data_IF_626062323407
#
_entry.id   IF_626062323407
#
_cell.length_a   1.000
_cell.length_b   1.000
_cell.length_c   1.000
_cell.angle_alpha   90.00
_cell.angle_beta   90.00
_cell.angle_gamma   90.00
#
_symmetry.space_group_name_H-M   'P 1'
#
loop_
_entity.id
_entity.type
_entity.pdbx_description
1 polymer ?
#
# COMPACT_ATOMS: atom_id res chain seq x y z
N UNK A 1 -74.28 -27.91 55.62
CA UNK A 1 -74.13 -27.47 54.32
C UNK A 1 -72.57 -26.81 54.29
N UNK A 2 -71.60 -27.87 54.04
CA UNK A 2 -70.02 -27.03 54.24
C UNK A 2 -69.98 -26.67 52.73
N UNK A 3 -69.00 -25.40 52.43
CA UNK A 3 -68.96 -24.97 50.87
C UNK A 3 -67.38 -25.10 50.87
N UNK A 4 -67.07 -25.59 49.95
CA UNK A 4 -65.22 -25.72 50.20
C UNK A 4 -64.79 -24.08 49.22
N UNK A 5 -63.79 -23.50 50.09
CA UNK A 5 -63.03 -22.53 49.16
C UNK A 5 -61.72 -23.12 48.28
N UNK A 6 -62.05 -22.35 47.30
CA UNK A 6 -61.34 -22.71 46.55
C UNK A 6 -60.01 -21.63 46.40
N UNK A 7 -58.77 -22.34 46.72
CA UNK A 7 -57.38 -21.66 46.56
C UNK A 7 -57.11 -21.39 45.21
N UNK A 8 -57.17 -20.32 44.64
CA UNK A 8 -56.61 -20.14 42.99
C UNK A 8 -55.12 -19.66 43.64
N UNK A 9 -54.25 -20.71 43.11
CA UNK A 9 -52.51 -20.49 43.08
C UNK A 9 -51.99 -19.61 41.59
N UNK A 10 -51.49 -18.47 41.58
CA UNK A 10 -51.17 -18.05 40.87
C UNK A 10 -49.88 -17.61 40.65
N UNK A 11 -49.65 -18.53 39.49
CA UNK A 11 -47.77 -18.66 39.09
C UNK A 11 -47.63 -17.40 38.24
N UNK A 12 -46.93 -16.70 38.93
CA UNK A 12 -46.50 -15.66 38.43
C UNK A 12 -45.24 -15.36 37.51
N UNK A 13 -45.23 -15.95 36.10
CA UNK A 13 -44.17 -16.40 35.25
C UNK A 13 -43.11 -15.20 35.55
N UNK A 14 -41.63 -15.10 35.99
CA UNK A 14 -40.51 -13.90 36.14
C UNK A 14 -40.04 -14.07 34.93
N UNK A 15 -40.16 -13.92 33.70
CA UNK A 15 -39.33 -13.70 32.53
C UNK A 15 -38.32 -12.64 32.88
N UNK A 16 -36.67 -13.30 32.64
CA UNK A 16 -35.40 -13.09 33.23
C UNK A 16 -35.29 -12.08 31.66
N UNK A 17 -35.42 -10.95 31.32
CA UNK A 17 -34.62 -10.01 30.41
C UNK A 17 -33.48 -10.29 30.77
N UNK A 18 -32.90 -11.14 29.52
CA UNK A 18 -31.09 -11.19 29.44
C UNK A 18 -30.87 -9.62 28.82
N UNK A 19 -30.16 -8.86 29.72
CA UNK A 19 -29.26 -7.72 29.37
C UNK A 19 -28.91 -8.24 27.66
N UNK A 20 -29.42 -7.39 26.38
CA UNK A 20 -28.76 -7.57 25.33
C UNK A 20 -27.42 -6.51 25.25
N UNK A 21 -26.25 -6.90 25.60
CA UNK A 21 -25.25 -6.06 25.78
C UNK A 21 -25.49 -5.77 24.39
N UNK A 22 -25.67 -4.25 23.96
CA UNK A 22 -25.15 -3.34 22.40
C UNK A 22 -23.79 -3.65 23.02
N UNK A 23 -23.00 -4.56 22.25
CA UNK A 23 -21.27 -4.20 21.61
C UNK A 23 -21.06 -3.37 21.24
N UNK A 24 -20.41 -1.99 21.62
CA UNK A 24 -19.77 -1.33 20.96
C UNK A 24 -19.23 -1.25 19.77
N UNK A 25 -19.54 -1.27 18.38
CA UNK A 25 -19.29 -1.93 17.73
C UNK A 25 -18.08 -0.53 17.45
N UNK A 26 -17.03 -1.21 17.77
CA UNK A 26 -15.83 -0.82 17.78
C UNK A 26 -15.03 0.20 15.69
N UNK A 27 -15.09 1.00 15.73
CA UNK A 27 -14.72 1.74 14.76
C UNK A 27 -13.28 1.48 14.40
N UNK A 28 -12.61 0.81 13.19
CA UNK A 28 -11.32 0.19 13.06
C UNK A 28 -10.94 1.75 12.16
N UNK A 29 -9.69 2.25 12.81
CA UNK A 29 -9.12 3.41 11.99
C UNK A 29 -7.90 3.00 11.24
N UNK A 30 -7.97 3.51 10.04
CA UNK A 30 -7.02 2.97 9.16
C UNK A 30 -6.17 4.03 8.52
N UNK A 31 -5.24 3.96 8.53
CA UNK A 31 -4.16 5.10 8.29
C UNK A 31 -3.78 4.91 6.73
N UNK A 32 -3.44 6.26 6.16
CA UNK A 32 -2.69 6.21 4.66
C UNK A 32 -1.99 7.23 4.66
N UNK A 33 -0.87 7.91 3.54
CA UNK A 33 -0.43 8.88 3.61
C UNK A 33 -1.13 9.82 3.00
N UNK A 34 -1.82 9.58 1.90
CA UNK A 34 -2.73 10.42 1.17
C UNK A 34 -1.74 11.25 0.07
N UNK A 35 -1.27 11.20 -0.13
CA UNK A 35 0.20 11.94 -1.28
C UNK A 35 0.75 10.36 -2.31
N UNK A 36 0.04 9.75 -2.75
CA UNK A 36 0.65 8.65 -3.65
C UNK A 36 -0.56 8.25 -4.33
N UNK A 37 -0.98 8.60 -5.61
CA UNK A 37 -2.14 8.55 -6.05
C UNK A 37 -1.80 7.93 -7.13
N UNK A 38 -2.02 6.72 -8.25
CA UNK A 38 -3.67 6.55 -7.47
C UNK A 38 -4.30 5.51 -6.62
N UNK A 39 -2.57 4.79 -5.59
CA UNK A 39 -3.43 4.15 -4.30
C UNK A 39 -4.16 4.80 -3.20
N UNK A 40 -3.34 5.95 -2.96
CA UNK A 40 -3.83 7.26 -1.75
C UNK A 40 -3.63 8.18 -2.21
N UNK A 41 -4.56 9.11 -1.88
CA UNK A 41 -4.53 11.04 -2.82
C UNK A 41 -5.58 11.42 -1.46
N UNK A 42 -5.07 12.88 -1.33
CA UNK A 42 -6.40 13.53 -0.51
C UNK A 42 -6.51 14.71 -1.45
N UNK A 43 -7.99 15.03 -1.59
CA UNK A 43 -8.86 15.91 -2.83
C UNK A 43 -8.83 17.58 -2.38
N UNK A 44 -9.03 18.34 -3.01
CA UNK A 44 -8.94 19.66 -2.73
C UNK A 44 -9.57 20.35 -1.67
N UNK A 45 -10.59 19.14 -1.02
CA UNK A 45 -11.46 19.28 0.18
C UNK A 45 -10.98 18.74 1.63
N UNK A 46 -10.06 18.23 1.58
CA UNK A 46 -9.23 17.23 2.28
C UNK A 46 -9.99 15.69 2.51
N UNK A 47 -10.60 15.28 1.67
CA UNK A 47 -11.07 13.96 1.67
C UNK A 47 -10.22 13.15 0.72
N UNK A 48 -10.05 11.82 1.67
CA UNK A 48 -8.95 10.51 0.97
C UNK A 48 -9.71 10.21 0.25
N UNK A 49 -8.97 9.24 -0.87
CA UNK A 49 -9.62 9.10 -1.70
C UNK A 49 -8.30 7.77 -2.55
N UNK A 50 -8.71 6.80 -3.41
CA UNK A 50 -7.96 5.94 -3.58
C UNK A 50 -8.17 4.62 -3.47
N UNK A 51 -7.01 3.79 -4.28
CA UNK A 51 -7.53 2.65 -4.33
C UNK A 51 -7.42 1.99 -2.76
N UNK A 52 -6.81 2.20 -1.73
CA UNK A 52 -6.45 1.89 -0.63
C UNK A 52 -7.82 1.81 -0.17
N UNK A 53 -8.23 2.94 -0.61
CA UNK A 53 -9.23 3.75 0.18
C UNK A 53 -10.96 2.81 -0.09
N UNK A 54 -10.61 2.35 -1.03
CA UNK A 54 -11.62 1.66 -2.09
C UNK A 54 -11.62 0.41 -1.06
N UNK A 55 -10.08 -0.26 -1.23
CA UNK A 55 -10.26 -1.98 -0.90
C UNK A 55 -10.29 -1.93 0.51
N UNK A 56 -10.22 -0.88 1.26
CA UNK A 56 -10.46 -1.11 2.47
C UNK A 56 -11.79 -1.10 3.01
N UNK A 57 -12.36 -0.21 2.68
CA UNK A 57 -13.49 0.26 2.72
C UNK A 57 -14.61 -1.01 2.19
N UNK A 58 -14.14 -1.62 1.39
CA UNK A 58 -14.20 -3.21 0.82
C UNK A 58 -14.22 -4.31 1.76
N UNK A 59 -12.77 -4.36 2.39
CA UNK A 59 -12.86 -5.41 3.22
C UNK A 59 -13.47 -5.14 4.41
N UNK A 60 -13.88 -4.16 4.86
CA UNK A 60 -14.15 -3.69 6.46
C UNK A 60 -15.83 -3.66 5.77
N UNK A 61 -16.47 -3.79 4.74
CA UNK A 61 -17.58 -4.20 4.51
C UNK A 61 -18.24 -5.67 4.37
N UNK A 62 -17.32 -6.69 3.98
CA UNK A 62 -17.15 -8.04 4.24
C UNK A 62 -17.15 -7.92 5.40
N UNK A 63 -16.15 -7.82 6.15
CA UNK A 63 -16.15 -8.52 8.16
C UNK A 63 -16.91 -8.02 8.69
N UNK A 64 -18.17 -6.98 8.19
CA UNK A 64 -19.08 -6.25 8.72
C UNK A 64 -18.38 -5.64 10.09
N UNK A 65 -17.79 -4.44 10.13
CA UNK A 65 -16.66 -3.70 10.95
C UNK A 65 -17.13 -2.23 10.27
N UNK A 66 -17.16 -1.38 10.86
CA UNK A 66 -17.14 -0.11 10.74
C UNK A 66 -15.46 0.13 10.43
N UNK A 67 -15.37 1.22 9.67
CA UNK A 67 -13.58 1.03 9.43
C UNK A 67 -13.75 3.27 9.24
N UNK A 68 -12.46 3.68 9.48
CA UNK A 68 -12.25 5.24 8.83
C UNK A 68 -11.22 5.43 8.78
N UNK A 69 -11.02 6.00 7.28
CA UNK A 69 -9.46 6.26 7.14
C UNK A 69 -9.28 7.80 8.20
N UNK A 70 -7.52 7.79 8.02
CA UNK A 70 -6.99 9.02 8.39
C UNK A 70 -5.37 9.18 7.85
N UNK A 71 -4.98 10.38 7.26
CA UNK A 71 -4.08 10.88 7.05
C UNK A 71 -2.93 10.46 7.80
N UNK A 72 -1.71 10.17 7.75
CA UNK A 72 -0.94 10.03 8.55
C UNK A 72 0.75 10.22 7.58
N UNK A 73 1.07 10.62 7.62
CA UNK A 73 2.94 11.01 7.14
C UNK A 73 3.92 9.49 6.87
N UNK A 74 4.07 9.64 5.74
CA UNK A 74 4.88 8.33 5.57
C UNK A 74 5.80 7.60 6.40
N UNK A 75 6.51 8.87 7.36
CA UNK A 75 8.05 8.16 7.46
C UNK A 75 7.65 7.89 9.40
N UNK A 76 6.78 8.45 9.67
CA UNK A 76 5.99 8.34 10.95
C UNK A 76 4.86 7.06 10.92
N UNK A 77 4.34 6.55 9.54
CA UNK A 77 3.32 5.74 9.94
C UNK A 77 3.53 4.00 10.66
N UNK A 78 4.54 3.80 10.63
CA UNK A 78 4.49 2.40 11.18
C UNK A 78 5.07 2.73 12.87
N UNK A 79 5.75 3.61 13.31
CA UNK A 79 5.48 4.07 14.39
C UNK A 79 3.99 4.50 15.33
N UNK A 80 3.73 5.27 14.36
CA UNK A 80 2.01 5.57 14.89
C UNK A 80 1.53 4.39 14.87
N UNK A 81 1.05 3.33 14.75
CA UNK A 81 0.74 2.04 14.72
C UNK A 81 1.56 1.37 15.69
N UNK A 82 2.15 1.16 16.24
CA UNK A 82 2.93 0.66 17.27
C UNK A 82 2.18 0.81 18.31
N UNK A 83 1.95 2.78 18.31
CA UNK A 83 2.26 3.05 19.42
C UNK A 83 0.27 3.45 19.93
N UNK A 84 -0.61 2.38 18.57
CA UNK A 84 -2.26 2.55 18.77
C UNK A 84 -2.54 3.86 18.20
N UNK A 85 -2.19 4.47 17.50
CA UNK A 85 -2.77 5.28 17.06
C UNK A 85 -3.68 5.18 16.27
N UNK A 86 -4.14 4.61 15.39
CA UNK A 86 -4.49 3.81 14.66
C UNK A 86 -4.32 2.14 14.65
N UNK A 87 -5.31 1.32 13.85
CA UNK A 87 -5.39 -0.35 13.97
C UNK A 87 -4.72 -0.95 12.83
N UNK A 88 -4.71 -0.30 11.20
CA UNK A 88 -4.62 -0.72 10.28
C UNK A 88 -3.36 0.18 9.41
N UNK A 89 -2.60 -0.27 8.18
CA UNK A 89 -2.06 0.99 7.62
C UNK A 89 -2.57 -0.01 6.28
N UNK A 90 -3.10 0.85 5.07
CA UNK A 90 -3.18 0.75 3.76
C UNK A 90 -2.73 1.93 2.95
N UNK A 91 -1.07 1.92 2.30
CA UNK A 91 -0.99 2.80 2.24
C UNK A 91 0.05 2.81 0.68
N UNK A 92 -0.39 1.76 -0.04
CA UNK A 92 0.77 1.12 -1.14
C UNK A 92 1.80 0.53 -0.21
N UNK A 93 1.98 0.09 0.76
CA UNK A 93 2.64 -0.42 2.05
C UNK A 93 3.44 -1.56 1.32
N UNK A 94 4.49 -2.12 0.74
CA UNK A 94 5.04 -3.19 0.51
C UNK A 94 5.67 -4.09 1.38
N UNK A 95 4.93 -5.52 1.05
CA UNK A 95 5.21 -6.83 2.09
C UNK A 95 6.75 -6.78 2.15
N UNK A 96 7.37 -6.59 3.39
CA UNK A 96 9.02 -6.58 3.83
C UNK A 96 9.83 -7.66 4.69
N UNK A 97 10.66 -8.23 4.64
CA UNK A 97 10.90 -8.60 6.28
C UNK A 97 11.57 -7.94 6.94
N UNK A 98 12.02 -6.81 6.54
CA UNK A 98 12.41 -5.57 7.63
C UNK A 98 11.16 -5.10 8.27
N UNK A 99 9.86 -4.97 7.58
CA UNK A 99 9.30 -4.62 8.05
C UNK A 99 7.89 -5.49 9.39
N UNK A 100 8.35 -7.05 8.47
CA UNK A 100 7.72 -7.72 9.28
C UNK A 100 8.25 -8.28 10.72
N UNK A 101 9.83 -7.66 11.02
CA UNK A 101 10.40 -7.29 12.34
C UNK A 101 9.39 -7.04 13.39
N UNK A 102 8.92 -5.53 12.42
CA UNK A 102 8.05 -4.90 13.79
C UNK A 102 6.67 -4.85 13.09
N UNK A 103 6.08 -5.51 12.25
CA UNK A 103 4.36 -5.56 12.19
C UNK A 103 4.52 -6.52 11.57
N UNK A 104 3.07 -7.02 11.40
CA UNK A 104 2.10 -7.56 11.18
C UNK A 104 1.58 -7.46 9.40
N UNK A 105 1.03 -8.43 8.69
CA UNK A 105 1.05 -8.06 7.03
C UNK A 105 -0.23 -8.98 6.89
N UNK A 106 -1.62 -8.46 6.14
CA UNK A 106 -1.91 -9.24 5.54
C UNK A 106 -1.27 -10.22 3.99
N UNK A 107 -2.15 -11.03 3.63
CA UNK A 107 -2.31 -11.48 2.23
C UNK A 107 -2.00 -10.59 1.58
N UNK A 108 -1.30 -10.53 0.04
CA UNK A 108 -1.19 -9.32 -0.78
C UNK A 108 -2.39 -9.05 -1.32
N UNK A 109 -3.04 -7.80 -1.03
CA UNK A 109 -4.24 -7.44 -1.62
C UNK A 109 -3.89 -6.64 -3.06
N UNK A 110 -2.36 -6.13 -3.81
CA UNK A 110 -1.74 -6.14 -4.86
C UNK A 110 -0.59 -6.46 -4.93
N UNK A 111 -0.55 -6.22 -6.51
CA UNK A 111 1.38 -6.55 -7.11
C UNK A 111 1.52 -5.15 -7.90
N UNK A 112 2.62 -4.70 -7.10
CA UNK A 112 3.05 -3.95 -7.70
C UNK A 112 4.68 -3.85 -8.59
N UNK A 113 4.75 -2.63 -9.62
CA UNK A 113 6.39 -2.64 -9.60
C UNK A 113 6.85 -1.24 -9.92
N UNK A 114 8.15 -0.94 -10.03
CA UNK A 114 8.42 0.12 -9.40
C UNK A 114 9.01 0.29 -10.83
N UNK A 115 9.77 2.02 -11.14
CA UNK A 115 10.45 2.20 -12.33
C UNK A 115 11.23 3.23 -12.45
N UNK A 116 12.15 3.83 -12.59
CA UNK A 116 13.05 4.83 -12.91
C UNK A 116 12.49 5.98 -13.49
N UNK A 117 12.43 6.91 -13.73
CA UNK A 117 11.71 7.95 -14.54
C UNK A 117 13.56 9.06 -14.47
N UNK A 118 14.12 9.77 -15.81
CA UNK A 118 14.26 10.40 -16.02
C UNK A 118 14.37 11.66 -16.85
N UNK A 119 14.52 12.62 -16.58
CA UNK A 119 14.12 14.09 -17.58
C UNK A 119 15.01 13.93 -18.85
N UNK A 120 14.05 14.14 -20.09
CA UNK A 120 14.48 13.64 -21.11
C UNK A 120 15.73 14.69 -21.46
N UNK A 121 16.42 15.75 -21.27
CA UNK A 121 17.06 17.05 -21.70
C UNK A 121 18.61 16.22 -21.24
N UNK A 122 18.30 15.20 -19.86
CA UNK A 122 19.70 14.31 -19.35
C UNK A 122 20.39 13.49 -20.66
N UNK A 123 19.55 12.76 -21.78
CA UNK A 123 19.46 12.00 -22.98
C UNK A 123 20.00 10.73 -22.83
N UNK A 124 19.50 10.41 -21.33
CA UNK A 124 19.93 8.91 -21.28
C UNK A 124 18.75 8.01 -22.35
N UNK A 125 19.87 7.21 -23.16
CA UNK A 125 19.38 6.10 -23.89
C UNK A 125 19.05 4.99 -22.94
N UNK A 126 17.99 4.60 -22.50
CA UNK A 126 17.34 2.91 -22.14
C UNK A 126 18.02 2.04 -23.01
N UNK A 127 18.22 2.17 -24.04
CA UNK A 127 17.87 0.94 -25.06
C UNK A 127 15.97 0.65 -24.99
N UNK A 128 16.47 -1.20 -25.58
CA UNK A 128 14.82 -1.65 -25.67
C UNK A 128 14.81 -1.99 -23.87
N UNK A 129 15.11 -1.71 -23.13
CA UNK A 129 15.32 -2.27 -21.80
C UNK A 129 13.42 -2.04 -20.99
N UNK A 130 12.73 -2.61 -22.18
CA UNK A 130 11.26 -2.74 -21.45
C UNK A 130 10.84 -4.23 -20.79
N UNK A 131 12.36 -4.68 -20.19
CA UNK A 131 12.23 -6.17 -19.86
C UNK A 131 11.72 -5.98 -18.25
N UNK A 132 11.04 -7.12 -17.68
CA UNK A 132 10.57 -6.61 -16.60
C UNK A 132 11.82 -7.23 -15.73
N UNK A 133 12.52 -7.24 -15.06
CA UNK A 133 13.67 -7.54 -13.73
C UNK A 133 13.28 -7.42 -12.07
N UNK A 134 13.04 -9.23 -11.82
CA UNK A 134 12.32 -9.51 -10.24
C UNK A 134 13.94 -9.64 -9.77
N UNK A 135 14.11 -9.33 -8.83
CA UNK A 135 15.21 -8.84 -8.10
C UNK A 135 15.23 -10.07 -6.37
N UNK A 136 14.11 -10.86 -6.70
CA UNK A 136 14.12 -11.98 -6.02
C UNK A 136 14.69 -13.72 -6.78
N UNK A 137 15.32 -12.79 -8.24
CA UNK A 137 15.71 -14.23 -8.77
C UNK A 137 17.16 -13.58 -10.15
N UNK A 138 18.31 -13.09 -9.16
CA UNK A 138 19.04 -12.46 -9.94
C UNK A 138 20.25 -13.27 -10.43
N UNK A 139 20.27 -13.94 -11.62
CA UNK A 139 20.85 -14.52 -12.81
C UNK A 139 21.47 -13.87 -13.52
N UNK A 140 22.42 -14.18 -14.39
CA UNK A 140 23.32 -13.67 -15.16
C UNK A 140 22.64 -12.56 -15.95
N UNK A 141 21.68 -12.73 -16.49
CA UNK A 141 20.92 -12.06 -17.40
C UNK A 141 20.66 -10.51 -16.21
N UNK A 142 19.43 -10.84 -15.33
CA UNK A 142 19.57 -9.94 -14.35
C UNK A 142 20.61 -9.10 -14.66
N UNK A 143 21.83 -9.92 -14.07
CA UNK A 143 22.73 -8.94 -13.49
C UNK A 143 23.62 -8.19 -14.45
N UNK A 144 23.42 -8.59 -15.93
CA UNK A 144 24.07 -7.68 -16.58
C UNK A 144 23.15 -6.28 -17.25
N UNK A 145 21.85 -7.04 -16.64
CA UNK A 145 20.90 -5.32 -16.75
C UNK A 145 21.03 -4.40 -15.66
N UNK A 146 21.64 -5.21 -14.52
CA UNK A 146 22.22 -4.09 -13.44
C UNK A 146 22.90 -3.11 -13.17
N UNK A 147 24.47 -4.20 -14.06
CA UNK A 147 24.86 -3.15 -14.66
C UNK A 147 25.10 -1.95 -16.13
N UNK A 148 24.72 -2.02 -17.07
CA UNK A 148 24.00 -1.24 -17.94
C UNK A 148 23.09 -0.16 -16.95
N UNK A 149 22.11 -0.88 -16.53
CA UNK A 149 21.83 0.40 -15.31
C UNK A 149 22.86 1.19 -14.84
N UNK A 150 23.54 0.53 -13.76
CA UNK A 150 24.72 1.20 -13.24
C UNK A 150 25.57 2.42 -14.07
N UNK A 151 25.94 1.62 -15.00
CA UNK A 151 27.05 2.23 -15.85
C UNK A 151 25.84 3.94 -16.16
N UNK A 152 25.05 3.29 -16.96
CA UNK A 152 23.90 4.92 -17.51
C UNK A 152 23.39 5.70 -15.90
N UNK A 153 23.25 5.14 -15.41
CA UNK A 153 22.59 6.14 -14.05
C UNK A 153 23.91 6.75 -13.25
N UNK A 154 25.45 6.39 -13.35
CA UNK A 154 26.63 7.21 -12.89
C UNK A 154 26.69 8.47 -13.00
N UNK A 155 26.92 9.15 -11.34
CA UNK A 155 26.94 10.42 -11.16
C UNK A 155 25.90 11.04 -11.44
N UNK A 156 24.64 10.45 -11.64
CA UNK A 156 22.95 10.99 -11.42
C UNK A 156 22.62 10.94 -10.74
N UNK A 157 22.17 12.29 -10.21
CA UNK A 157 21.13 12.47 -8.79
C UNK A 157 19.60 11.89 -9.10
N UNK A 158 19.30 11.07 -7.85
CA UNK A 158 18.42 10.26 -8.09
C UNK A 158 17.32 10.60 -6.79
N UNK A 159 16.09 10.87 -7.30
CA UNK A 159 15.46 11.11 -5.79
C UNK A 159 14.51 9.63 -5.82
N UNK A 160 14.05 9.52 -4.34
CA UNK A 160 13.75 8.33 -3.98
C UNK A 160 12.68 9.48 -2.51
N UNK A 161 11.51 8.15 -2.20
CA UNK A 161 11.10 8.28 -1.01
C UNK A 161 11.90 8.13 -0.30
N UNK A 162 11.89 8.81 1.39
CA UNK A 162 12.52 8.31 2.43
C UNK A 162 11.75 7.24 3.31
N UNK A 163 12.73 6.32 4.03
CA UNK A 163 11.89 4.91 4.16
C UNK A 163 11.56 3.99 3.69
N UNK A 164 11.54 4.23 2.33
CA UNK A 164 10.41 3.78 1.15
C UNK A 164 11.43 2.58 0.65
N UNK A 165 10.84 1.05 0.51
CA UNK A 165 11.94 0.21 -0.52
C UNK A 165 12.41 0.46 -1.44
N UNK A 166 12.10 1.96 -2.14
CA UNK A 166 12.57 2.42 -3.51
C UNK A 166 14.35 2.90 -2.95
N UNK A 167 13.95 3.44 -1.82
CA UNK A 167 15.36 3.81 -1.41
C UNK A 167 16.39 3.12 -0.69
N UNK A 168 16.10 2.23 -0.40
CA UNK A 168 16.70 0.66 0.09
C UNK A 168 17.46 0.10 -0.88
N UNK A 169 16.40 -0.21 -2.26
CA UNK A 169 16.83 -0.89 -3.26
C UNK A 169 18.02 0.32 -3.94
N UNK A 170 17.56 1.73 -4.31
CA UNK A 170 19.03 1.98 -4.52
C UNK A 170 20.17 2.34 -3.95
N UNK A 171 20.13 2.28 -2.66
CA UNK A 171 21.05 2.25 -1.75
C UNK A 171 22.28 1.12 -1.95
N UNK A 172 21.12 0.46 -2.17
CA UNK A 172 22.04 -1.45 -2.22
C UNK A 172 22.58 -1.19 -3.24
N UNK A 173 22.09 -1.06 -4.55
CA UNK A 173 22.10 -1.85 -5.97
C UNK A 173 22.93 -0.32 -6.67
N UNK A 174 22.87 0.99 -6.44
CA UNK A 174 23.11 2.01 -7.23
C UNK A 174 24.20 3.03 -5.81
N UNK A 175 24.32 2.86 -4.97
CA UNK A 175 24.24 3.86 -3.79
C UNK A 175 25.97 4.38 -4.20
N UNK A 176 26.83 3.33 -4.08
CA UNK A 176 28.23 3.92 -5.15
C UNK A 176 28.35 4.72 -6.01
N UNK A 177 27.51 4.72 -7.15
CA UNK A 177 27.22 5.41 -7.98
C UNK A 177 26.11 6.48 -8.80
N UNK A 178 25.20 6.78 -7.58
CA UNK A 178 24.36 7.80 -7.84
C UNK A 178 24.69 8.51 -6.73
N UNK A 179 23.98 10.27 -6.67
CA UNK A 179 24.33 10.85 -6.08
C UNK A 179 22.47 10.82 -5.58
N UNK A 180 22.09 10.38 -4.21
CA UNK A 180 20.68 9.69 -3.52
C UNK A 180 20.30 11.37 -3.13
N UNK A 181 19.42 11.41 -3.40
CA UNK A 181 18.21 12.32 -2.69
C UNK A 181 17.02 11.68 -2.15
N UNK A 182 17.17 12.29 -0.74
CA UNK A 182 15.76 11.41 -0.29
C UNK A 182 14.74 12.47 0.06
N UNK A 183 14.16 12.23 -0.06
CA UNK A 183 12.78 13.27 0.15
C UNK A 183 11.39 12.57 1.13
N UNK A 184 10.62 13.75 2.00
CA UNK A 184 9.58 13.40 2.66
C UNK A 184 8.39 13.11 2.25
N UNK A 185 7.91 13.26 0.68
CA UNK A 185 7.02 12.80 0.14
C UNK A 185 7.46 12.95 -2.00
N UNK A 186 6.59 12.20 -1.97
CA UNK A 186 6.83 11.92 -3.72
C UNK A 186 6.30 13.16 -4.13
N UNK A 187 5.88 14.01 -3.81
CA UNK A 187 4.99 15.43 -4.09
C UNK A 187 6.05 16.11 -4.17
N UNK A 188 7.25 16.22 -3.54
CA UNK A 188 8.58 17.25 -3.01
C UNK A 188 9.53 16.71 -3.85
N UNK A 189 9.39 15.79 -4.37
CA UNK A 189 10.47 14.50 -5.27
C UNK A 189 10.15 15.22 -6.65
N UNK A 190 8.75 14.90 -6.78
CA UNK A 190 8.26 15.52 -8.70
C UNK A 190 8.09 16.73 -8.79
N UNK A 191 8.57 17.98 -7.66
CA UNK A 191 8.62 19.55 -7.87
C UNK A 191 10.18 19.47 -7.92
N UNK A 192 11.09 18.52 -7.74
CA UNK A 192 12.50 18.76 -7.58
C UNK A 192 12.88 18.37 -8.72
N UNK A 193 12.12 17.35 -9.38
CA UNK A 193 12.43 16.45 -11.12
C UNK A 193 11.64 17.27 -11.83
N UNK A 194 10.51 18.49 -11.56
CA UNK A 194 10.03 19.02 -12.49
C UNK A 194 11.49 21.06 -12.50
N UNK A 195 11.46 20.71 -11.87
CA UNK A 195 12.66 21.89 -11.18
C UNK A 195 14.19 21.20 -11.56
N UNK A 196 14.65 20.38 -12.31
CA UNK A 196 15.39 19.74 -12.51
C UNK A 196 16.67 20.02 -11.52
N UNK A 197 16.53 19.47 -10.03
CA UNK A 197 17.23 19.54 -8.90
C UNK A 197 17.67 18.20 -9.04
N UNK A 198 17.39 17.21 -9.33
CA UNK A 198 17.64 15.97 -9.60
C UNK A 198 17.42 15.23 -11.25
N UNK A 199 18.09 14.51 -11.30
CA UNK A 199 18.29 13.69 -12.46
C UNK A 199 17.11 12.64 -13.13
N UNK A 200 16.88 12.45 -12.10
CA UNK A 200 15.33 11.33 -11.96
C UNK A 200 14.86 10.88 -10.60
N UNK A 201 14.40 9.88 -10.74
CA UNK A 201 13.65 9.29 -9.58
C UNK A 201 13.24 7.89 -9.48
N UNK A 202 12.81 7.21 -8.31
CA UNK A 202 12.55 5.77 -8.62
C UNK A 202 11.49 5.83 -7.48
N UNK A 203 10.45 5.65 -7.79
CA UNK A 203 9.16 4.89 -7.09
C UNK A 203 7.99 3.76 -7.93
N UNK A 204 6.89 3.60 -7.36
CA UNK A 204 5.63 3.14 -7.89
C UNK A 204 5.79 3.33 -9.42
N UNK A 205 5.70 2.98 -10.36
CA UNK A 205 5.10 2.95 -11.83
C UNK A 205 3.65 3.86 -11.89
N UNK A 206 3.12 3.53 -11.38
CA UNK A 206 1.48 3.95 -11.67
C UNK A 206 1.88 5.79 -10.76
N UNK A 207 2.06 5.57 -9.57
CA UNK A 207 2.61 7.23 -9.64
C UNK A 207 3.50 8.02 -10.33
N UNK A 208 4.63 7.23 -10.76
CA UNK A 208 5.07 8.16 -12.08
C UNK A 208 4.28 8.36 -13.18
N UNK A 209 3.77 7.40 -13.56
CA UNK A 209 2.38 7.66 -15.07
C UNK A 209 1.46 8.91 -14.69
N UNK A 210 1.24 8.92 -13.70
CA UNK A 210 0.05 9.63 -13.43
C UNK A 210 0.61 11.37 -13.52
N UNK A 211 1.80 10.93 -13.27
CA UNK A 211 2.84 12.34 -12.82
C UNK A 211 3.38 13.01 -13.90
N UNK A 212 4.18 11.76 -15.18
CA UNK A 212 4.00 11.98 -16.67
C UNK A 212 3.06 12.33 -17.33
N UNK A 213 1.89 12.40 -16.73
CA UNK A 213 0.50 12.87 -17.47
C UNK A 213 0.05 14.25 -17.96
N UNK A 214 1.08 14.69 -16.09
CA UNK A 214 0.95 16.52 -16.20
C UNK A 214 1.45 17.26 -16.63
N UNK A 215 1.15 18.69 -17.07
CA UNK A 215 2.34 19.50 -17.70
C UNK A 215 3.96 19.64 -17.12
N UNK A 216 4.05 19.39 -15.68
CA UNK A 216 4.85 19.19 -15.06
C UNK A 216 5.77 18.05 -15.10
N UNK A 217 5.31 17.09 -14.95
CA UNK A 217 6.14 15.53 -15.12
C UNK A 217 6.31 15.60 -17.08
N UNK A 218 5.62 16.23 -17.75
CA UNK A 218 6.09 16.12 -19.12
C UNK A 218 7.76 16.25 -19.69
N UNK A 219 8.46 16.35 -18.90
CA UNK A 219 9.86 17.20 -18.81
C UNK A 219 10.04 15.73 -19.09
N UNK A 220 9.96 14.54 -18.20
CA UNK A 220 10.76 13.08 -18.09
C UNK A 220 9.85 12.18 -18.54
N UNK A 221 10.51 11.21 -18.62
CA UNK A 221 10.00 9.66 -19.17
C UNK A 221 10.66 8.74 -18.41
N UNK A 222 10.03 7.15 -18.44
CA UNK A 222 10.24 6.70 -17.77
C UNK A 222 11.17 5.78 -18.40
N UNK A 223 12.73 5.42 -17.84
CA UNK A 223 13.93 5.06 -18.13
C UNK A 223 14.13 3.06 -17.04
N UNK A 224 14.60 2.49 -18.07
CA UNK A 224 15.04 1.04 -18.06
C UNK A 224 13.68 0.13 -17.67
N UNK A 225 13.76 -0.64 -17.01
CA UNK A 225 13.04 -2.09 -16.80
C UNK A 225 12.20 -1.51 -16.01
N UNK A 226 10.81 -2.46 -15.57
CA UNK A 226 9.94 -2.45 -14.61
C UNK A 226 10.61 -3.33 -13.30
N UNK A 227 10.50 -3.06 -12.45
CA UNK A 227 11.37 -3.77 -11.38
C UNK A 227 10.86 -3.69 -9.90
N UNK A 228 10.81 -5.08 -9.93
CA UNK A 228 9.93 -6.20 -8.25
C UNK A 228 10.80 -7.25 -8.08
N UNK A 229 10.05 -7.62 -6.59
CA UNK A 229 10.48 -8.88 -6.10
C UNK A 229 11.35 -8.06 -5.24
N UNK A 230 12.65 -9.22 -4.67
CA UNK A 230 13.85 -8.58 -3.95
C UNK A 230 13.07 -7.91 -2.59
N UNK A 231 14.27 -6.88 -2.16
CA UNK A 231 13.61 -6.29 -1.34
C UNK A 231 12.52 -5.05 -1.58
N UNK A 232 11.61 -5.18 -2.67
CA UNK A 232 9.74 -4.50 -3.01
C UNK A 232 8.90 -5.63 -2.42
N UNK A 233 9.91 -7.37 -2.02
CA UNK A 233 8.82 -8.97 -1.61
C UNK A 233 7.49 -9.26 -2.46
N UNK A 234 6.62 -9.53 -2.22
CA UNK A 234 5.96 -10.51 -2.56
C UNK A 234 4.58 -9.69 -3.47
N UNK A 235 4.35 -8.38 -2.96
CA UNK A 235 3.18 -7.43 -3.12
C UNK A 235 2.89 -6.51 -1.78
N UNK A 236 2.15 -5.81 -2.15
CA UNK A 236 1.00 -4.77 -1.37
C UNK A 236 0.39 -5.70 -0.06
N UNK A 237 0.75 -4.94 1.27
CA UNK A 237 -0.40 -5.56 2.31
C UNK A 237 -0.84 -4.80 3.02
N UNK A 238 -1.59 -5.40 4.17
CA UNK A 238 -2.39 -4.45 5.33
C UNK A 238 -1.12 -4.74 6.27
N UNK A 239 -1.42 -3.16 6.70
CA UNK A 239 -0.22 -3.75 8.35
C UNK A 239 -0.77 -3.72 9.40
N UNK A 240 -0.52 -4.12 10.05
CA UNK A 240 -1.43 -4.53 11.77
C UNK A 240 -0.25 -4.82 12.45
N UNK A 241 -0.19 -4.58 13.92
CA UNK A 241 0.56 -5.18 15.32
C UNK A 241 0.17 -5.90 15.04
N UNK A 242 1.31 -7.17 15.61
CA UNK A 242 1.14 -8.62 15.45
C UNK A 242 0.59 -8.98 16.57
N UNK A 243 -0.27 -8.63 17.84
CA UNK A 243 -1.06 -8.97 18.69
C UNK A 243 -2.43 -8.93 18.33
N UNK A 244 -2.57 -7.70 16.88
CA UNK A 244 -4.07 -8.11 16.29
C UNK A 244 -4.67 -9.35 15.20
N UNK A 245 -3.90 -10.23 15.65
CA UNK A 245 -4.24 -11.60 14.75
C UNK A 245 -5.34 -11.94 14.40
N UNK A 246 -6.57 -11.25 15.08
CA UNK A 246 -7.99 -12.08 15.07
C UNK A 246 -8.24 -10.67 13.93
N UNK A 247 -8.28 -9.39 13.87
CA UNK A 247 -8.33 -8.57 12.80
C UNK A 247 -7.44 -9.02 11.65
N UNK A 248 -5.97 -9.42 11.75
CA UNK A 248 -5.02 -9.71 10.17
C UNK A 248 -6.31 -10.73 9.78
N UNK A 249 -6.37 -11.82 10.33
CA UNK A 249 -7.30 -13.26 9.72
C UNK A 249 -8.47 -12.52 8.82
N UNK A 250 -9.08 -11.44 9.60
CA UNK A 250 -10.62 -11.11 8.81
C UNK A 250 -10.38 -10.56 7.16
N UNK A 251 -9.21 -9.81 7.75
CA UNK A 251 -9.17 -9.10 6.61
C UNK A 251 -8.66 -10.18 5.44
N UNK A 252 -7.42 -11.00 5.90
CA UNK A 252 -6.77 -12.18 4.71
C UNK A 252 -8.38 -12.79 4.17
N UNK A 253 -9.45 -13.23 5.13
CA UNK A 253 -10.31 -13.99 5.17
C UNK A 253 -11.12 -12.73 3.48
N UNK A 254 -11.06 -11.91 3.78
CA UNK A 254 -11.88 -10.82 2.88
C UNK A 254 -11.24 -10.48 1.64
N UNK A 255 -9.97 -10.65 1.73
CA UNK A 255 -8.93 -10.48 0.80
C UNK A 255 -9.39 -11.56 -0.54
N UNK A 256 -9.49 -12.85 0.17
CA UNK A 256 -9.21 -13.49 -0.97
C UNK A 256 -10.88 -13.81 -1.54
N UNK A 257 -11.51 -13.50 -0.39
CA UNK A 257 -12.89 -13.61 -0.88
C UNK A 257 -12.84 -12.69 -2.61
N UNK A 258 -12.44 -11.07 -2.20
CA UNK A 258 -12.52 -10.12 -3.00
C UNK A 258 -11.92 -10.39 -3.99
N UNK A 259 -10.85 -11.05 -3.84
CA UNK A 259 -9.82 -11.51 -4.87
C UNK A 259 -10.78 -12.90 -5.96
N UNK A 260 -11.36 -14.09 -5.10
CA UNK A 260 -12.03 -15.01 -6.09
C UNK A 260 -13.18 -14.35 -6.87
N UNK A 261 -14.36 -13.19 -5.88
CA UNK A 261 -15.12 -12.70 -7.10
C UNK A 261 -14.71 -11.78 -7.80
N UNK A 262 -13.87 -11.55 -8.23
CA UNK A 262 -13.16 -10.53 -9.26
C UNK A 262 -13.26 -9.32 -8.70
N UNK A 263 -13.57 -8.10 -7.56
CA UNK A 263 -13.99 -7.44 -6.90
C UNK A 263 -12.63 -6.70 -6.98
N UNK A 264 -11.13 -7.55 -6.63
CA UNK A 264 -10.00 -6.82 -6.65
C UNK A 264 -9.88 -6.31 -7.81
N UNK A 265 -9.52 -7.45 -9.08
CA UNK A 265 -9.60 -6.94 -10.29
C UNK A 265 -10.78 -5.84 -10.63
N UNK A 266 -11.54 -5.67 -10.41
CA UNK A 266 -12.44 -4.64 -10.76
C UNK A 266 -11.88 -3.23 -10.15
N UNK A 267 -11.50 -3.15 -8.87
CA UNK A 267 -11.07 -2.12 -8.02
C UNK A 267 -9.74 -1.50 -8.88
N UNK A 268 -8.97 -2.49 -8.98
CA UNK A 268 -7.69 -2.77 -9.91
C UNK A 268 -7.92 -1.64 -11.48
N UNK A 269 -8.49 -2.37 -11.86
CA UNK A 269 -9.05 -1.89 -13.51
C UNK A 269 -9.52 -0.45 -13.36
N UNK A 270 -10.24 0.28 -12.06
CA UNK A 270 -10.64 1.24 -11.62
C UNK A 270 -9.62 2.24 -11.39
N UNK A 271 -8.86 2.15 -11.00
CA UNK A 271 -7.75 3.06 -10.70
C UNK A 271 -6.36 3.13 -11.08
N UNK A 272 -6.22 1.79 -11.76
CA UNK A 272 -4.43 1.73 -12.28
C UNK A 272 -4.94 1.18 -13.97
N UNK A 273 -6.13 1.33 -14.22
CA UNK A 273 -6.18 0.67 -15.69
C UNK A 273 -5.48 -0.38 -15.95
N UNK A 274 -5.17 -1.38 -14.73
CA UNK A 274 -4.55 -2.52 -15.25
C UNK A 274 -4.94 -3.43 -13.98
N UNK A 275 -5.03 -4.92 -14.64
CA UNK A 275 -5.16 -5.59 -13.54
C UNK A 275 -3.90 -5.92 -12.80
N UNK A 276 -4.01 -5.21 -11.35
CA UNK A 276 -3.02 -5.99 -10.44
C UNK A 276 -3.41 -6.65 -9.38
N UNK A 277 -4.38 -6.98 -9.07
CA UNK A 277 -4.98 -7.88 -7.91
C UNK A 277 -3.71 -9.49 -7.80
N UNK A 278 -3.76 -9.70 -6.33
CA UNK A 278 -2.94 -10.72 -6.16
C UNK A 278 -3.56 -12.32 -7.15
N UNK A 279 -2.50 -12.77 -7.26
CA UNK A 279 -2.54 -14.17 -7.57
C UNK A 279 -2.74 -14.95 -6.24
N UNK A 280 -3.87 -15.59 -6.16
CA UNK A 280 -4.38 -16.89 -5.22
C UNK A 280 -3.51 -18.11 -5.36
N UNK A 281 -2.70 -18.31 -4.00
CA UNK A 281 -1.93 -19.58 -4.35
C UNK A 281 -3.26 -20.75 -4.65
N UNK A 282 -2.45 -21.63 -5.62
CA UNK A 282 -3.18 -22.90 -5.75
C UNK A 282 -3.11 -23.80 -4.71
#
# INVERSE_FOLDING_TARGET
MRIPLAIAVSIASLMTACPVRAEIERTISIATEGASPPWDGTDANGKLYGYDIDVGLELCRRVKIKCAFVAQDWDGIIPALLVGKYDVIMSGMAITEKRKQSIAFSVPYAAGFNQFVVRKEIGLDAGDIKEKLNLSMVGTREKAIIERLRSTLRGKAIGVLRSSNSEAVLKDLFGDIVTLRSYDSLDNLKLDLAAGRVDGGLADYFTWRDFLETPDGSIAVFFGPELNGGLWGPGVGAGMRKEDAELLGKFNTAIEAATRDGTMKALSLKWFKMDISPTLAK
#
